data_IF_052275504768
#
_entry.id   IF_052275504768
#
_cell.length_a   1.000
_cell.length_b   1.000
_cell.length_c   1.000
_cell.angle_alpha   90.00
_cell.angle_beta   90.00
_cell.angle_gamma   90.00
#
_symmetry.space_group_name_H-M   'P 1'
#
loop_
_entity.id
_entity.type
_entity.pdbx_description
1 polymer ?
#
# COMPACT_ATOMS: atom_id res chain seq x y z
N UNK A 1 -3.89 12.11 14.90
CA UNK A 1 -3.28 12.88 15.46
C UNK A 1 -2.03 13.35 14.80
N UNK A 2 -1.71 14.70 14.64
CA UNK A 2 0.17 14.66 13.98
C UNK A 2 0.64 15.00 15.51
N UNK A 3 1.16 13.80 15.59
CA UNK A 3 2.10 14.02 17.12
C UNK A 3 3.52 14.45 16.68
N UNK A 4 4.09 14.57 15.46
CA UNK A 4 5.64 15.01 15.48
C UNK A 4 5.33 16.48 14.23
N UNK A 5 5.64 17.05 14.75
CA UNK A 5 5.52 18.74 13.45
C UNK A 5 7.08 18.13 12.42
N UNK A 6 8.44 17.25 12.49
CA UNK A 6 9.12 17.29 11.79
C UNK A 6 8.77 16.35 10.29
N UNK A 7 8.81 18.01 9.13
CA UNK A 7 8.62 16.87 8.03
C UNK A 7 8.92 15.61 7.73
N UNK A 8 10.02 14.88 7.81
CA UNK A 8 10.23 13.53 7.92
C UNK A 8 9.25 12.62 8.21
N UNK A 9 8.36 12.97 9.57
CA UNK A 9 7.39 12.21 10.20
C UNK A 9 6.36 12.18 9.30
N UNK A 10 6.22 13.07 8.32
CA UNK A 10 4.97 13.02 8.17
C UNK A 10 4.22 11.93 6.88
N UNK A 11 5.47 11.24 6.28
CA UNK A 11 5.00 10.21 5.53
C UNK A 11 4.12 9.00 6.38
N UNK A 12 4.96 8.89 7.23
CA UNK A 12 4.54 7.60 8.37
C UNK A 12 3.40 8.29 9.08
N UNK A 13 2.53 9.96 9.65
CA UNK A 13 1.51 9.65 10.03
C UNK A 13 0.39 9.64 8.68
N UNK A 14 0.55 10.07 7.75
CA UNK A 14 -0.26 9.94 6.57
C UNK A 14 -0.74 8.15 6.78
N UNK A 15 0.26 7.14 6.47
CA UNK A 15 -0.03 6.17 6.38
C UNK A 15 -0.41 5.43 7.91
N UNK A 16 0.15 5.89 9.27
CA UNK A 16 -0.78 5.23 10.36
C UNK A 16 -2.08 6.22 9.93
N UNK A 17 -2.76 6.97 9.73
CA UNK A 17 -3.76 7.70 9.81
C UNK A 17 -4.80 7.31 8.62
N UNK A 18 -4.17 6.56 7.78
CA UNK A 18 -4.81 6.26 6.50
C UNK A 18 -5.10 4.66 7.31
N UNK A 19 -4.33 3.48 7.80
CA UNK A 19 -4.57 2.17 8.35
C UNK A 19 -5.66 2.20 9.16
N UNK A 20 -5.59 3.54 10.18
CA UNK A 20 -6.77 3.91 11.24
C UNK A 20 -8.09 4.39 10.55
N UNK A 21 -7.97 4.82 9.74
CA UNK A 21 -9.65 5.24 8.96
C UNK A 21 -9.72 3.63 8.50
N UNK A 22 -8.91 3.62 7.46
CA UNK A 22 -9.67 2.02 6.53
C UNK A 22 -9.68 0.97 7.55
N UNK A 23 -9.26 1.14 8.81
CA UNK A 23 -9.37 -0.62 9.63
C UNK A 23 -7.98 -1.51 8.79
N UNK A 24 -7.26 -1.16 8.40
CA UNK A 24 -6.68 -2.14 7.39
C UNK A 24 -5.31 -2.82 8.61
N UNK A 25 -4.74 -3.72 7.72
CA UNK A 25 -4.04 -4.60 8.72
C UNK A 25 -2.23 -3.94 8.10
N UNK A 26 -2.25 -3.27 6.97
CA UNK A 26 -0.68 -3.27 6.34
C UNK A 26 -1.15 -2.02 5.26
N UNK A 27 -0.19 -1.18 6.08
CA UNK A 27 -0.21 0.37 4.86
C UNK A 27 1.11 0.29 4.32
N UNK A 28 1.61 1.07 3.23
CA UNK A 28 2.88 1.58 3.28
C UNK A 28 2.46 2.94 2.11
N UNK A 29 3.59 3.75 1.64
CA UNK A 29 3.51 4.90 1.37
C UNK A 29 4.63 4.16 0.17
N UNK A 30 4.47 4.34 -1.17
CA UNK A 30 4.86 4.16 -1.87
C UNK A 30 5.51 5.73 -3.08
N UNK A 31 6.42 5.88 -3.25
CA UNK A 31 7.58 6.89 -4.18
C UNK A 31 7.93 6.30 -5.41
N UNK A 32 7.45 7.12 -6.60
CA UNK A 32 7.54 6.33 -8.19
C UNK A 32 9.26 7.53 -8.38
N UNK A 33 10.05 6.98 -8.76
CA UNK A 33 11.41 7.02 -8.92
C UNK A 33 11.69 7.91 -10.20
N UNK A 34 10.94 6.54 -11.51
CA UNK A 34 11.22 6.24 -12.59
C UNK A 34 10.04 5.31 -13.42
N UNK A 35 9.82 5.67 -14.81
CA UNK A 35 8.93 4.89 -15.31
C UNK A 35 8.83 3.40 -15.05
N UNK A 36 9.79 2.83 -14.69
CA UNK A 36 10.35 1.51 -14.14
C UNK A 36 10.31 1.01 -13.18
N UNK A 37 10.48 1.88 -11.88
CA UNK A 37 10.96 1.46 -10.57
C UNK A 37 9.90 2.55 -9.49
N UNK A 38 9.79 2.07 -8.50
CA UNK A 38 9.25 2.78 -7.31
C UNK A 38 9.29 2.70 -6.47
N UNK A 39 10.25 3.35 -5.14
CA UNK A 39 10.68 3.10 -4.06
C UNK A 39 9.49 2.75 -2.79
N UNK A 40 9.23 1.75 -1.68
CA UNK A 40 8.09 2.18 -0.48
C UNK A 40 9.32 2.75 0.42
N UNK A 41 8.54 3.78 0.31
CA UNK A 41 9.10 4.83 1.51
C UNK A 41 8.69 4.83 2.93
N UNK A 42 7.86 4.43 3.52
CA UNK A 42 7.09 3.67 4.31
C UNK A 42 6.67 2.68 4.26
N UNK A 43 6.57 1.29 5.31
CA UNK A 43 5.96 0.46 5.66
C UNK A 43 5.40 0.39 7.10
N UNK A 44 4.45 -0.05 6.65
CA UNK A 44 3.38 -0.61 8.57
C UNK A 44 2.62 -1.61 8.65
N UNK A 45 2.94 -2.63 9.20
CA UNK A 45 1.76 -3.57 9.56
C UNK A 45 1.35 -3.44 11.19
N UNK A 46 0.07 -3.15 11.15
CA UNK A 46 -0.44 -3.35 12.57
C UNK A 46 0.05 -4.48 13.40
N UNK A 47 0.02 -5.26 13.15
CA UNK A 47 0.05 -6.78 13.59
C UNK A 47 1.46 -7.14 13.94
N UNK A 48 2.74 -6.91 13.24
CA UNK A 48 4.39 -6.71 13.01
C UNK A 48 5.28 -5.59 13.96
N UNK A 49 4.50 -3.90 13.97
CA UNK A 49 4.96 -3.32 14.81
C UNK A 49 6.44 -2.80 13.74
N UNK A 50 6.90 -3.60 11.99
CA UNK A 50 8.04 -3.16 11.79
C UNK A 50 7.77 -1.90 10.99
N UNK A 51 8.75 -1.31 10.55
CA UNK A 51 8.64 0.02 9.74
C UNK A 51 9.89 -0.79 8.78
N UNK A 52 9.93 -1.44 7.72
CA UNK A 52 10.76 -1.58 6.75
C UNK A 52 11.10 -0.27 6.00
N UNK A 53 12.52 0.48 5.77
CA UNK A 53 12.35 1.74 4.50
C UNK A 53 13.40 1.09 3.34
N UNK A 54 13.24 1.40 2.34
CA UNK A 54 14.02 1.35 1.23
C UNK A 54 14.09 0.51 -0.08
N UNK A 55 12.73 -0.36 -0.06
CA UNK A 55 12.65 -1.69 -0.62
C UNK A 55 11.44 -1.28 -2.13
N UNK A 56 12.25 -1.63 -3.10
CA UNK A 56 12.43 -0.65 -4.94
C UNK A 56 11.33 -1.66 -4.60
N UNK A 57 10.04 -1.76 -6.14
CA UNK A 57 9.10 -2.06 -6.89
C UNK A 57 9.54 -1.88 -8.18
N UNK A 58 9.34 -3.13 -8.45
CA UNK A 58 8.95 -2.79 -10.24
C UNK A 58 7.72 -3.01 -10.56
N UNK A 59 7.88 -1.32 -11.53
CA UNK A 59 6.39 -1.20 -12.02
C UNK A 59 6.10 -2.23 -13.36
N UNK A 60 6.62 -2.86 -13.96
CA UNK A 60 6.50 -3.82 -14.69
C UNK A 60 6.30 -4.90 -14.23
N UNK A 61 6.25 -4.95 -13.00
CA UNK A 61 6.23 -6.30 -12.60
C UNK A 61 4.44 -6.22 -11.58
N UNK A 62 3.92 -4.80 -11.52
CA UNK A 62 2.74 -4.13 -10.93
C UNK A 62 2.30 -3.12 -12.05
N UNK A 63 1.36 -3.96 -13.22
CA UNK A 63 0.17 -3.15 -14.12
C UNK A 63 -0.49 -2.32 -13.38
N UNK A 64 -1.07 -2.91 -12.64
CA UNK A 64 -2.07 -1.82 -11.66
C UNK A 64 -1.63 -1.15 -11.19
N UNK A 65 -0.36 -1.07 -10.69
CA UNK A 65 -0.07 0.21 -9.76
C UNK A 65 0.22 1.17 -11.08
N UNK A 66 0.90 0.35 -12.19
CA UNK A 66 1.32 1.80 -12.95
C UNK A 66 0.18 2.44 -13.65
N UNK A 67 -1.16 1.81 -13.80
CA UNK A 67 -2.60 2.25 -14.24
C UNK A 67 -3.37 2.83 -13.30
N UNK A 68 -2.87 3.11 -12.01
CA UNK A 68 -3.58 3.95 -11.06
C UNK A 68 -2.70 5.39 -11.11
N UNK A 69 -1.41 5.08 -11.41
CA UNK A 69 0.06 6.53 -11.32
C UNK A 69 -0.92 7.33 -12.66
N UNK A 70 -0.67 6.44 -14.44
CA UNK A 70 -0.69 7.06 -15.27
C UNK A 70 -2.55 8.10 -15.15
N UNK A 71 -3.39 7.32 -14.64
CA UNK A 71 -4.58 8.04 -14.85
C UNK A 71 -5.17 8.35 -13.08
N UNK A 72 -4.39 8.60 -12.20
CA UNK A 72 -4.23 9.34 -11.01
C UNK A 72 -5.82 9.05 -10.84
N UNK A 73 -6.21 7.28 -10.40
CA UNK A 73 -7.56 7.04 -9.94
C UNK A 73 -6.88 5.74 -9.01
N UNK A 74 -8.00 5.74 -7.76
CA UNK A 74 -8.14 4.38 -7.24
C UNK A 74 -7.88 3.12 -7.98
N UNK A 75 -6.85 2.28 -7.72
CA UNK A 75 -6.99 0.79 -8.38
C UNK A 75 -6.86 -0.54 -7.36
N UNK A 76 -8.38 -1.29 -7.24
CA UNK A 76 -7.91 -2.34 -6.30
C UNK A 76 -7.28 -3.38 -7.18
N UNK A 77 -7.02 -3.94 -6.30
CA UNK A 77 -6.08 -5.62 -6.52
C UNK A 77 -7.21 -6.73 -6.10
N UNK A 78 -7.59 -7.79 -6.30
CA UNK A 78 -7.96 -8.66 -6.09
C UNK A 78 -7.68 -10.04 -6.39
N UNK A 79 -7.18 -10.97 -5.28
CA UNK A 79 -6.65 -12.67 -5.37
C UNK A 79 -7.09 -12.73 -6.44
N UNK A 80 -8.41 -13.35 -7.41
CA UNK A 80 -9.09 -13.92 -8.13
C UNK A 80 -8.41 -13.13 -9.52
N UNK A 81 -7.85 -11.94 -9.38
CA UNK A 81 -7.35 -11.57 -10.91
C UNK A 81 -6.12 -10.99 -10.68
N UNK A 82 -5.27 -10.40 -9.89
CA UNK A 82 -4.17 -9.67 -9.80
C UNK A 82 -3.32 -10.93 -9.03
N UNK A 83 -3.31 -11.78 -8.23
CA UNK A 83 -2.14 -12.90 -7.50
C UNK A 83 -1.15 -12.30 -7.74
N UNK A 84 -0.18 -12.43 -8.66
CA UNK A 84 0.91 -12.39 -9.26
C UNK A 84 1.65 -11.00 -8.71
N UNK A 85 0.43 -10.12 -8.95
CA UNK A 85 1.31 -8.87 -8.22
C UNK A 85 1.29 -8.85 -6.75
N UNK A 86 -0.05 -9.08 -6.28
CA UNK A 86 -0.13 -9.43 -4.82
C UNK A 86 1.44 -10.07 -4.09
N UNK A 87 1.06 -11.06 -4.70
CA UNK A 87 2.31 -11.88 -4.29
C UNK A 87 3.82 -11.28 -4.42
N UNK A 88 4.07 -10.91 -5.69
CA UNK A 88 5.02 -9.82 -6.02
C UNK A 88 4.92 -8.83 -4.20
N UNK A 89 4.31 -8.09 -4.58
CA UNK A 89 3.94 -6.93 -3.64
C UNK A 89 3.84 -7.72 -1.45
N UNK A 90 3.20 -8.72 -1.58
CA UNK A 90 3.36 -9.27 -0.31
C UNK A 90 4.80 -9.79 0.14
N UNK A 91 5.44 -10.55 -0.93
CA UNK A 91 6.64 -10.61 -0.55
C UNK A 91 8.08 -9.79 -0.09
N UNK A 92 8.07 -8.56 -1.11
CA UNK A 92 8.42 -7.50 -0.57
C UNK A 92 8.21 -6.91 0.55
N UNK A 93 6.78 -6.67 1.07
CA UNK A 93 6.67 -6.46 2.20
C UNK A 93 7.13 -7.50 3.52
N UNK A 94 7.69 -8.35 2.99
CA UNK A 94 7.93 -9.90 3.79
C UNK A 94 6.72 -10.33 4.43
N UNK A 95 5.55 -9.89 4.06
CA UNK A 95 4.56 -10.78 4.13
C UNK A 95 3.89 -12.23 4.02
N UNK A 96 3.89 -13.20 5.24
CA UNK A 96 3.95 -15.02 5.14
C UNK A 96 2.50 -15.46 4.30
N UNK A 97 1.55 -14.29 4.87
CA UNK A 97 -0.02 -14.62 3.94
C UNK A 97 -0.60 -14.08 3.13
N UNK A 98 -0.74 -14.71 1.75
CA UNK A 98 -0.79 -14.06 0.36
C UNK A 98 -2.32 -14.25 0.24
N UNK A 99 -3.11 -13.01 1.38
CA UNK A 99 -4.83 -13.48 1.25
C UNK A 99 -5.54 -12.61 1.94
N UNK A 100 -5.34 -11.31 0.88
CA UNK A 100 -5.74 -9.97 0.88
C UNK A 100 -5.96 -9.44 -0.30
N UNK A 101 -7.35 -8.72 -0.07
CA UNK A 101 -7.15 -7.30 -1.46
C UNK A 101 -6.43 -6.31 -1.35
N UNK A 102 -5.76 -5.40 -1.85
CA UNK A 102 -5.09 -4.20 -1.98
C UNK A 102 -5.41 -3.50 -2.83
N UNK A 103 -5.25 -2.25 -2.45
CA UNK A 103 -5.61 -1.00 -3.24
C UNK A 103 -4.58 -0.05 -3.56
N UNK A 104 -4.39 0.64 -4.65
CA UNK A 104 -3.75 1.71 -4.76
C UNK A 104 -4.44 2.67 -4.82
N UNK A 105 -3.95 3.91 -3.70
CA UNK A 105 -4.56 5.23 -4.17
C UNK A 105 -3.84 6.06 -3.93
N UNK A 106 -3.43 6.50 -5.38
CA UNK A 106 -2.71 7.94 -5.73
C UNK A 106 -2.83 9.08 -5.33
N UNK A 107 -1.87 9.83 -4.55
CA UNK A 107 -1.84 10.92 -3.70
C UNK A 107 -1.56 12.59 -5.03
N UNK A 108 -2.94 12.64 -5.13
CA UNK A 108 -2.94 13.81 -6.26
C UNK A 108 -2.94 15.37 -5.52
N UNK A 109 -2.58 16.48 -5.98
CA UNK A 109 -2.47 18.16 -5.53
C UNK A 109 -3.00 18.44 -6.86
N UNK A 110 -4.11 19.43 -6.99
CA UNK A 110 -4.65 19.97 -8.03
C UNK A 110 -4.88 19.27 -9.45
N UNK A 111 -4.93 18.19 -9.27
CA UNK A 111 -5.11 17.16 -10.91
C UNK A 111 -3.76 16.64 -10.63
N UNK A 112 -2.81 17.01 -10.39
CA UNK A 112 -1.34 16.83 -10.64
C UNK A 112 -0.78 15.58 -9.54
N UNK A 113 -0.12 14.97 -9.88
CA UNK A 113 0.21 13.96 -8.46
C UNK A 113 1.10 15.20 -7.74
N UNK A 114 0.93 14.90 -6.69
CA UNK A 114 1.39 15.70 -6.06
C UNK A 114 2.80 15.32 -5.06
N UNK A 115 3.84 16.13 -5.54
CA UNK A 115 5.33 16.12 -6.06
C UNK A 115 5.97 15.17 -4.95
N UNK A 116 7.16 14.37 -5.68
CA UNK A 116 8.53 13.79 -5.10
C UNK A 116 8.24 12.43 -3.92
N UNK A 117 6.46 12.53 -3.56
CA UNK A 117 6.00 11.43 -2.39
C UNK A 117 5.27 10.79 -3.78
N UNK A 118 5.35 10.45 -4.95
CA UNK A 118 4.62 9.99 -5.99
C UNK A 118 4.11 8.47 -5.24
N UNK A 119 2.98 8.01 -4.38
CA UNK A 119 2.86 7.25 -4.66
C UNK A 119 1.67 6.47 -3.93
N UNK A 120 0.80 5.46 -4.09
CA UNK A 120 -0.29 5.06 -3.70
C UNK A 120 0.09 4.53 -1.92
N UNK A 121 -1.18 4.26 -1.60
CA UNK A 121 -0.30 3.42 -0.27
C UNK A 121 -1.78 2.45 -0.62
N UNK A 122 -1.01 1.06 -0.51
CA UNK A 122 -1.49 -0.10 -0.64
C UNK A 122 -2.01 -0.20 0.67
N UNK A 123 -3.61 -0.10 0.58
CA UNK A 123 -4.00 -0.84 2.11
C UNK A 123 -3.90 -1.91 1.24
N UNK A 124 -3.86 -2.94 2.77
CA UNK A 124 -4.50 -4.39 2.95
C UNK A 124 -5.47 -4.78 3.32
N UNK A 125 -6.19 -5.23 3.21
CA UNK A 125 -6.98 -6.05 4.25
C UNK A 125 -6.98 -7.42 4.17
N UNK A 126 -6.27 -8.19 5.08
CA UNK A 126 -6.35 -9.43 5.02
C UNK A 126 -7.79 -9.92 5.09
N UNK A 127 -8.21 -11.11 4.31
CA UNK A 127 -9.66 -11.24 4.34
C UNK A 127 -9.48 -11.90 5.62
N UNK A 128 -10.69 -11.61 6.88
CA UNK A 128 -10.89 -12.11 7.87
C UNK A 128 -12.09 -13.24 7.04
N UNK A 129 -11.60 -14.31 7.08
CA UNK A 129 -12.79 -15.50 6.66
C UNK A 129 -13.36 -15.57 8.06
N UNK A 130 -14.66 -15.33 7.81
CA UNK A 130 -16.08 -15.44 9.07
C UNK A 130 -15.72 -17.38 8.79
N UNK A 131 -14.75 -17.63 10.16
CA UNK A 131 -15.08 -19.12 10.78
C UNK A 131 -16.29 -19.25 10.77
N UNK A 132 -16.81 -20.13 9.50
CA UNK A 132 -18.10 -20.85 9.46
C UNK A 132 -18.40 -20.92 11.09
N UNK A 133 -19.91 -19.86 11.17
CA UNK A 133 -21.11 -20.38 12.45
C UNK A 133 -21.57 -21.89 12.02
N UNK A 134 -20.63 -22.92 12.88
CA UNK A 134 -21.18 -24.12 12.77
C UNK A 134 -22.49 -23.79 14.06
N UNK A 135 -23.50 -23.96 13.36
CA UNK A 135 -24.67 -24.54 14.06
C UNK A 135 -24.58 -25.43 14.59
N UNK A 136 -24.84 -25.98 15.92
CA UNK A 136 -24.73 -26.99 17.12
C UNK A 136 -26.16 -26.41 17.46
#
# INVERSE_FOLDING_TARGET
MIEDTHPSAVPGQVVRAALEMLRADIGALIRVQDANYADLVVVMDRARKKSEQGLAVSLAAQPTLKNAIERLQQRPLFPDRNQAELDDLYTRLGLDQTSGSAYFQPLTREGELAGRVDGGVPVCRPRIERVGVRGA
#
